data_IF_677341461344
#
_entry.id   IF_677341461344
#
_cell.length_a   1.000
_cell.length_b   1.000
_cell.length_c   1.000
_cell.angle_alpha   90.00
_cell.angle_beta   90.00
_cell.angle_gamma   90.00
#
_symmetry.space_group_name_H-M   'P 1'
#
loop_
_entity.id
_entity.type
_entity.pdbx_description
1 polymer ?
2 non-polymer ?
3 non-polymer ?
4 non-polymer ?
5 water ?
#
# COMPACT_ATOMS: atom_id res chain seq x y z
N UNK A 1 -10.23 -18.44 -0.72
CA UNK A 1 -10.12 -17.06 -0.26
C UNK A 1 -9.01 -16.92 0.79
N UNK A 2 -8.03 -16.08 0.51
CA UNK A 2 -7.01 -15.76 1.50
C UNK A 2 -7.59 -14.94 2.64
N UNK A 3 -6.73 -14.50 3.57
CA UNK A 3 -7.24 -13.73 4.71
C UNK A 3 -7.82 -12.38 4.30
N UNK A 4 -8.86 -11.96 5.01
CA UNK A 4 -9.44 -10.64 4.82
C UNK A 4 -9.65 -10.00 6.17
N UNK A 5 -9.75 -8.67 6.20
CA UNK A 5 -10.09 -7.96 7.42
C UNK A 5 -11.53 -8.30 7.77
N UNK A 6 -11.80 -8.44 9.07
CA UNK A 6 -13.11 -8.88 9.52
C UNK A 6 -14.05 -7.72 9.81
N UNK A 7 -13.65 -6.52 9.41
CA UNK A 7 -14.42 -5.32 9.65
C UNK A 7 -14.21 -4.44 8.44
N UNK A 8 -15.06 -3.43 8.27
CA UNK A 8 -14.92 -2.53 7.13
C UNK A 8 -14.21 -1.25 7.56
N UNK A 9 -14.13 -1.06 8.86
CA UNK A 9 -13.44 0.07 9.46
C UNK A 9 -12.00 -0.33 9.81
N UNK A 10 -11.05 0.25 9.08
CA UNK A 10 -9.64 -0.15 9.18
C UNK A 10 -8.76 1.05 9.50
N UNK A 11 -7.88 0.89 10.49
CA UNK A 11 -6.99 1.96 10.91
C UNK A 11 -5.60 1.79 10.34
N UNK A 12 -4.90 2.91 10.15
CA UNK A 12 -3.50 2.87 9.76
C UNK A 12 -2.71 3.93 10.50
N UNK A 13 -1.41 3.70 10.62
CA UNK A 13 -0.50 4.68 11.21
C UNK A 13 0.82 4.67 10.47
N UNK A 14 1.36 5.86 10.23
CA UNK A 14 2.69 5.95 9.61
C UNK A 14 3.77 5.94 10.70
N UNK A 15 4.57 4.87 10.72
CA UNK A 15 5.56 4.65 11.76
C UNK A 15 6.71 5.66 11.67
N UNK A 16 7.11 5.96 10.45
CA UNK A 16 8.24 6.85 10.20
C UNK A 16 8.19 7.34 8.76
N UNK A 17 8.99 8.38 8.46
CA UNK A 17 8.89 9.11 7.21
C UNK A 17 10.21 9.13 6.44
N UNK A 18 10.13 8.85 5.14
CA UNK A 18 11.31 8.88 4.29
C UNK A 18 11.80 10.32 4.23
N UNK A 19 13.12 10.50 4.36
CA UNK A 19 13.67 11.85 4.21
C UNK A 19 13.66 12.32 2.75
N UNK A 20 13.27 11.44 1.83
CA UNK A 20 13.26 11.77 0.40
C UNK A 20 12.22 12.82 0.05
N UNK A 21 11.17 12.86 0.84
CA UNK A 21 10.00 13.68 0.56
C UNK A 21 9.68 14.54 1.76
N UNK A 22 8.98 15.64 1.53
CA UNK A 22 8.52 16.39 2.69
C UNK A 22 7.36 15.64 3.33
N UNK A 23 7.28 15.74 4.65
CA UNK A 23 6.40 14.92 5.48
C UNK A 23 4.92 14.99 5.06
N UNK A 24 4.45 16.17 4.73
CA UNK A 24 3.06 16.35 4.31
C UNK A 24 2.76 15.66 2.99
N UNK A 25 3.76 15.53 2.12
CA UNK A 25 3.60 14.83 0.85
C UNK A 25 3.47 13.32 1.05
N UNK A 26 4.16 12.78 2.04
CA UNK A 26 4.02 11.36 2.41
C UNK A 26 2.63 11.10 2.98
N UNK A 27 2.19 11.96 3.90
CA UNK A 27 0.84 11.86 4.43
C UNK A 27 -0.17 11.87 3.30
N UNK A 28 0.02 12.79 2.36
CA UNK A 28 -0.93 12.94 1.28
C UNK A 28 -0.94 11.72 0.35
N UNK A 29 0.25 11.21 0.02
CA UNK A 29 0.32 10.08 -0.90
C UNK A 29 -0.35 8.84 -0.30
N UNK A 30 -0.10 8.61 0.98
CA UNK A 30 -0.68 7.47 1.67
C UNK A 30 -2.19 7.63 1.79
N UNK A 31 -2.63 8.84 2.13
CA UNK A 31 -4.07 9.10 2.24
C UNK A 31 -4.81 8.81 0.93
N UNK A 32 -4.24 9.29 -0.18
CA UNK A 32 -4.87 9.11 -1.48
C UNK A 32 -4.86 7.66 -1.91
N UNK A 33 -3.80 6.94 -1.55
CA UNK A 33 -3.70 5.53 -1.88
C UNK A 33 -4.80 4.73 -1.19
N UNK A 34 -5.02 4.99 0.10
CA UNK A 34 -6.14 4.36 0.78
C UNK A 34 -7.47 4.74 0.13
N UNK A 35 -7.60 6.00 -0.25
CA UNK A 35 -8.82 6.50 -0.87
C UNK A 35 -9.16 5.78 -2.19
N UNK A 36 -8.14 5.39 -2.94
CA UNK A 36 -8.34 4.64 -4.18
C UNK A 36 -9.17 3.37 -3.90
N UNK A 37 -8.82 2.68 -2.82
CA UNK A 37 -9.49 1.44 -2.49
C UNK A 37 -10.83 1.68 -1.79
N UNK A 38 -10.88 2.68 -0.93
CA UNK A 38 -12.14 3.02 -0.27
C UNK A 38 -13.19 3.46 -1.29
N UNK A 39 -12.74 3.99 -2.41
CA UNK A 39 -13.70 4.46 -3.41
C UNK A 39 -14.45 3.36 -4.15
N UNK A 40 -13.99 2.11 -4.04
CA UNK A 40 -14.61 1.02 -4.78
C UNK A 40 -15.07 -0.15 -3.90
N UNK A 41 -15.11 0.08 -2.58
CA UNK A 41 -15.47 -0.93 -1.60
C UNK A 41 -16.27 -0.25 -0.48
N UNK A 42 -16.77 -1.03 0.48
CA UNK A 42 -17.38 -0.40 1.65
C UNK A 42 -16.35 -0.09 2.73
N UNK A 43 -15.07 -0.30 2.43
CA UNK A 43 -14.03 -0.09 3.44
C UNK A 43 -13.86 1.39 3.77
N UNK A 44 -13.62 1.67 5.05
CA UNK A 44 -13.36 3.02 5.50
C UNK A 44 -12.04 3.02 6.24
N UNK A 45 -11.17 3.98 5.92
CA UNK A 45 -9.84 4.04 6.54
C UNK A 45 -9.66 5.26 7.44
N UNK A 46 -9.18 5.00 8.65
CA UNK A 46 -8.96 6.06 9.63
C UNK A 46 -7.48 6.13 10.02
N UNK A 47 -6.88 7.30 9.82
CA UNK A 47 -5.49 7.51 10.20
C UNK A 47 -5.38 7.73 11.70
N UNK A 48 -4.50 6.98 12.36
CA UNK A 48 -4.23 7.31 13.75
C UNK A 48 -2.82 7.85 13.84
N UNK A 49 -2.63 8.77 14.77
CA UNK A 49 -1.34 9.42 14.97
C UNK A 49 -0.53 8.68 16.01
N UNK A 50 -1.24 8.09 16.98
CA UNK A 50 -0.60 7.44 18.11
C UNK A 50 -1.43 6.25 18.51
N UNK A 51 -0.78 5.10 18.71
CA UNK A 51 -1.48 3.94 19.27
C UNK A 51 -1.51 2.77 18.31
N UNK A 52 -2.48 1.88 18.54
CA UNK A 52 -2.62 0.63 17.80
C UNK A 52 -3.39 0.78 16.49
N UNK A 53 -2.74 0.48 15.37
CA UNK A 53 -3.37 0.57 14.06
C UNK A 53 -3.33 -0.80 13.38
N UNK A 54 -4.32 -1.08 12.53
CA UNK A 54 -4.32 -2.34 11.80
C UNK A 54 -3.15 -2.40 10.83
N UNK A 55 -2.96 -1.32 10.08
CA UNK A 55 -1.91 -1.24 9.07
C UNK A 55 -0.83 -0.25 9.48
N UNK A 56 0.38 -0.75 9.73
CA UNK A 56 1.50 0.12 10.01
C UNK A 56 2.30 0.33 8.73
N UNK A 57 2.54 1.60 8.39
CA UNK A 57 3.36 1.96 7.24
C UNK A 57 4.77 2.28 7.75
N UNK A 58 5.76 1.56 7.21
CA UNK A 58 7.14 1.68 7.65
C UNK A 58 8.04 1.93 6.45
N UNK A 59 9.02 2.83 6.60
CA UNK A 59 10.14 2.89 5.68
C UNK A 59 11.37 2.30 6.35
N UNK A 60 12.00 1.33 5.68
CA UNK A 60 13.19 0.68 6.22
C UNK A 60 14.07 0.20 5.09
N UNK A 61 15.29 -0.20 5.42
CA UNK A 61 16.22 -0.70 4.40
C UNK A 61 16.78 -2.05 4.78
N UNK A 62 17.27 -2.81 3.80
CA UNK A 62 17.88 -4.10 4.05
C UNK A 62 17.05 -5.01 4.95
N UNK A 63 17.73 -5.70 5.85
CA UNK A 63 17.08 -6.57 6.82
C UNK A 63 16.50 -5.66 7.90
N UNK A 64 15.19 -5.76 8.14
CA UNK A 64 14.48 -4.81 9.01
C UNK A 64 13.49 -5.50 9.92
N UNK A 65 13.79 -6.76 10.26
CA UNK A 65 13.08 -7.44 11.34
C UNK A 65 11.97 -8.41 10.97
N UNK A 66 11.76 -8.68 9.68
CA UNK A 66 10.66 -9.58 9.32
C UNK A 66 11.00 -10.81 8.45
N UNK A 67 12.28 -11.15 8.34
CA UNK A 67 12.73 -12.27 7.51
C UNK A 67 12.51 -12.10 6.00
N UNK A 68 12.16 -10.89 5.59
CA UNK A 68 12.13 -10.54 4.17
C UNK A 68 12.97 -9.29 3.92
N UNK A 69 14.28 -9.44 3.86
CA UNK A 69 15.16 -8.28 3.71
C UNK A 69 14.97 -7.60 2.36
N UNK A 70 15.00 -6.27 2.37
CA UNK A 70 15.08 -5.49 1.15
C UNK A 70 16.48 -5.58 0.55
N UNK A 71 16.64 -5.02 -0.64
CA UNK A 71 17.75 -5.40 -1.53
C UNK A 71 18.55 -4.24 -2.10
N UNK A 72 18.52 -3.07 -1.44
CA UNK A 72 19.25 -1.92 -1.94
C UNK A 72 18.44 -1.22 -3.02
N UNK A 73 19.02 -0.25 -3.70
CA UNK A 73 18.25 0.49 -4.69
C UNK A 73 17.88 -0.39 -5.88
N UNK A 74 16.64 -0.29 -6.31
CA UNK A 74 16.14 -1.10 -7.41
C UNK A 74 15.57 -2.41 -6.92
N UNK A 75 15.26 -3.30 -7.86
CA UNK A 75 14.68 -4.59 -7.51
C UNK A 75 13.35 -4.41 -6.78
N UNK A 76 13.23 -5.03 -5.61
CA UNK A 76 12.01 -4.91 -4.82
C UNK A 76 11.90 -3.50 -4.22
N UNK A 77 10.75 -2.86 -4.42
CA UNK A 77 10.53 -1.50 -3.93
C UNK A 77 9.86 -1.46 -2.55
N UNK A 78 9.10 -2.51 -2.24
CA UNK A 78 8.20 -2.48 -1.10
C UNK A 78 7.61 -3.87 -0.96
N UNK A 79 6.97 -4.13 0.17
CA UNK A 79 6.21 -5.37 0.35
C UNK A 79 5.23 -5.21 1.49
N UNK A 80 4.24 -6.09 1.58
CA UNK A 80 3.20 -5.92 2.57
C UNK A 80 2.67 -7.27 3.00
N UNK A 81 2.20 -7.33 4.23
CA UNK A 81 1.61 -8.56 4.74
C UNK A 81 0.10 -8.54 4.62
N UNK A 82 -0.47 -9.71 4.37
CA UNK A 82 -1.91 -9.82 4.21
C UNK A 82 -2.63 -9.60 5.53
N UNK A 83 -3.97 -9.44 5.47
CA UNK A 83 -4.72 -9.09 6.68
C UNK A 83 -4.50 -10.09 7.84
N UNK A 84 -4.40 -9.56 9.05
CA UNK A 84 -4.12 -10.38 10.22
C UNK A 84 -3.65 -9.51 11.37
N UNK A 85 -3.48 -10.11 12.54
CA UNK A 85 -3.01 -9.35 13.70
C UNK A 85 -1.51 -9.14 13.62
N UNK A 86 -1.01 -8.28 14.50
CA UNK A 86 0.42 -7.98 14.57
C UNK A 86 0.93 -7.40 13.26
N UNK A 87 1.94 -8.04 12.69
CA UNK A 87 2.54 -7.56 11.46
C UNK A 87 1.58 -7.69 10.25
N UNK A 88 0.53 -8.50 10.39
CA UNK A 88 -0.47 -8.61 9.34
C UNK A 88 -0.96 -7.22 8.93
N UNK A 89 -1.09 -7.01 7.62
CA UNK A 89 -1.53 -5.73 7.11
C UNK A 89 -0.44 -4.71 6.89
N UNK A 90 0.71 -4.85 7.55
CA UNK A 90 1.72 -3.79 7.51
C UNK A 90 2.37 -3.65 6.12
N UNK A 91 2.69 -2.41 5.75
CA UNK A 91 3.28 -2.13 4.45
C UNK A 91 4.62 -1.47 4.65
N UNK A 92 5.65 -2.05 4.03
CA UNK A 92 7.03 -1.66 4.22
C UNK A 92 7.57 -1.15 2.89
N UNK A 93 8.23 -0.01 2.93
CA UNK A 93 8.78 0.63 1.74
C UNK A 93 10.29 0.70 1.88
N UNK A 94 11.01 0.30 0.83
CA UNK A 94 12.47 0.22 0.87
C UNK A 94 13.08 1.61 0.83
N UNK A 95 13.72 2.02 1.92
CA UNK A 95 14.29 3.37 1.99
C UNK A 95 15.46 3.55 1.02
N UNK A 96 15.98 2.45 0.50
CA UNK A 96 17.03 2.58 -0.51
C UNK A 96 16.50 3.05 -1.86
N UNK A 97 15.19 3.05 -2.06
CA UNK A 97 14.62 3.73 -3.22
C UNK A 97 14.57 5.22 -2.96
N UNK A 98 14.42 6.01 -4.03
CA UNK A 98 14.21 7.44 -3.88
C UNK A 98 12.74 7.75 -4.12
N UNK A 99 12.03 8.06 -3.04
CA UNK A 99 10.57 8.21 -3.09
C UNK A 99 10.20 9.62 -3.54
N UNK A 100 9.26 9.72 -4.48
CA UNK A 100 8.82 11.03 -4.99
C UNK A 100 7.32 11.18 -5.15
N UNK A 101 6.91 12.40 -5.46
CA UNK A 101 5.52 12.75 -5.73
C UNK A 101 5.23 12.72 -7.22
N UNK A 102 6.24 12.36 -8.02
CA UNK A 102 6.17 12.49 -9.47
C UNK A 102 6.72 11.26 -10.19
N UNK A 103 7.12 11.45 -11.44
CA UNK A 103 7.60 10.34 -12.27
C UNK A 103 9.03 9.96 -11.99
N UNK A 104 9.77 10.84 -11.30
CA UNK A 104 11.15 10.55 -10.97
C UNK A 104 11.25 9.55 -9.84
N UNK A 105 12.41 8.93 -9.69
CA UNK A 105 12.63 7.91 -8.68
C UNK A 105 11.51 6.88 -8.70
N UNK A 106 10.95 6.60 -7.52
CA UNK A 106 9.78 5.74 -7.42
C UNK A 106 8.64 6.54 -6.81
N UNK A 107 7.50 6.57 -7.50
CA UNK A 107 6.33 7.32 -7.04
C UNK A 107 5.70 6.62 -5.84
N UNK A 108 5.67 7.31 -4.71
CA UNK A 108 5.14 6.71 -3.47
C UNK A 108 3.66 6.35 -3.56
N UNK A 109 2.86 7.24 -4.13
CA UNK A 109 1.43 6.99 -4.26
C UNK A 109 1.13 5.68 -5.00
N UNK A 110 1.70 5.50 -6.18
CA UNK A 110 1.41 4.30 -6.97
C UNK A 110 1.85 3.03 -6.25
N UNK A 111 3.05 3.09 -5.66
CA UNK A 111 3.58 1.97 -4.90
C UNK A 111 2.69 1.66 -3.70
N UNK A 112 2.22 2.70 -3.02
CA UNK A 112 1.32 2.50 -1.88
C UNK A 112 -0.04 1.91 -2.29
N UNK A 113 -0.54 2.29 -3.46
CA UNK A 113 -1.79 1.71 -3.93
C UNK A 113 -1.63 0.19 -4.08
N UNK A 114 -0.54 -0.21 -4.71
CA UNK A 114 -0.23 -1.62 -4.89
C UNK A 114 -0.07 -2.35 -3.54
N UNK A 115 0.75 -1.78 -2.65
CA UNK A 115 0.99 -2.42 -1.37
C UNK A 115 -0.26 -2.50 -0.50
N UNK A 116 -1.04 -1.43 -0.47
CA UNK A 116 -2.31 -1.49 0.27
C UNK A 116 -3.23 -2.58 -0.30
N UNK A 117 -3.18 -2.81 -1.61
CA UNK A 117 -3.91 -3.93 -2.19
C UNK A 117 -3.53 -5.23 -1.50
N UNK A 118 -2.21 -5.44 -1.33
CA UNK A 118 -1.75 -6.62 -0.57
C UNK A 118 -2.21 -6.57 0.89
N UNK A 119 -2.12 -5.40 1.51
CA UNK A 119 -2.57 -5.24 2.91
C UNK A 119 -4.04 -5.61 3.08
N UNK A 120 -4.82 -5.49 2.01
CA UNK A 120 -6.24 -5.81 2.07
C UNK A 120 -6.54 -7.25 1.66
N UNK A 121 -5.52 -7.94 1.19
CA UNK A 121 -5.63 -9.35 0.83
C UNK A 121 -5.60 -9.69 -0.65
N UNK A 122 -5.30 -8.71 -1.51
CA UNK A 122 -5.17 -9.00 -2.94
C UNK A 122 -3.83 -9.63 -3.30
N UNK A 123 -3.84 -10.48 -4.33
CA UNK A 123 -2.63 -11.00 -4.92
C UNK A 123 -2.41 -10.29 -6.22
N UNK A 124 -1.57 -10.86 -7.07
CA UNK A 124 -1.23 -10.21 -8.32
C UNK A 124 -2.20 -10.49 -9.44
N UNK A 125 -2.19 -9.60 -10.42
CA UNK A 125 -2.97 -9.74 -11.64
C UNK A 125 -2.00 -9.85 -12.81
N UNK A 126 -2.48 -10.47 -13.90
CA UNK A 126 -1.67 -10.61 -15.10
C UNK A 126 -2.00 -9.51 -16.11
N UNK A 127 -3.03 -8.72 -15.78
CA UNK A 127 -3.44 -7.59 -16.60
C UNK A 127 -2.43 -6.46 -16.46
N UNK A 128 -1.79 -6.07 -17.57
CA UNK A 128 -0.77 -5.02 -17.59
C UNK A 128 -1.33 -3.66 -17.24
N UNK A 129 -2.67 -3.54 -17.20
CA UNK A 129 -3.33 -2.29 -16.84
C UNK A 129 -3.63 -2.23 -15.35
N UNK A 130 -3.55 -3.38 -14.66
CA UNK A 130 -3.90 -3.47 -13.24
C UNK A 130 -2.81 -2.93 -12.31
N UNK A 131 -3.22 -2.20 -11.28
CA UNK A 131 -2.25 -1.72 -10.31
C UNK A 131 -1.65 -2.90 -9.55
N UNK A 132 -2.34 -4.03 -9.53
CA UNK A 132 -1.83 -5.24 -8.89
C UNK A 132 -0.98 -6.12 -9.83
N UNK A 133 -0.67 -5.62 -11.02
CA UNK A 133 0.33 -6.25 -11.87
C UNK A 133 1.64 -6.30 -11.05
N UNK A 134 2.51 -7.29 -11.29
CA UNK A 134 3.63 -7.43 -10.35
C UNK A 134 4.70 -6.35 -10.39
N UNK A 135 4.89 -5.69 -11.52
CA UNK A 135 5.98 -4.73 -11.64
C UNK A 135 5.48 -3.31 -11.73
N UNK A 136 6.13 -2.43 -10.97
CA UNK A 136 5.90 -0.99 -11.03
C UNK A 136 6.05 -0.43 -12.44
N UNK A 137 5.15 0.48 -12.78
CA UNK A 137 5.38 1.41 -13.87
C UNK A 137 4.80 2.76 -13.45
N UNK A 138 5.45 3.84 -13.83
CA UNK A 138 4.83 5.14 -13.63
C UNK A 138 3.68 5.35 -14.59
N UNK A 139 2.56 5.81 -14.07
CA UNK A 139 1.43 6.20 -14.89
C UNK A 139 1.02 7.58 -14.43
N UNK A 140 0.49 8.38 -15.36
CA UNK A 140 0.06 9.74 -15.05
C UNK A 140 -0.85 9.76 -13.81
N UNK A 141 -0.36 10.38 -12.76
CA UNK A 141 -1.01 10.35 -11.44
C UNK A 141 -2.44 10.92 -11.47
N UNK A 142 -2.65 11.94 -12.29
CA UNK A 142 -3.95 12.57 -12.38
C UNK A 142 -4.95 11.68 -13.10
N UNK A 143 -4.49 11.02 -14.17
CA UNK A 143 -5.34 10.14 -14.95
C UNK A 143 -5.38 8.71 -14.39
N UNK A 144 -4.65 8.46 -13.31
CA UNK A 144 -4.59 7.11 -12.72
C UNK A 144 -5.98 6.59 -12.34
N UNK A 145 -6.26 5.34 -12.71
CA UNK A 145 -7.50 4.68 -12.33
C UNK A 145 -7.24 3.18 -12.13
N UNK A 146 -7.94 2.59 -11.16
CA UNK A 146 -7.91 1.13 -11.00
C UNK A 146 -8.43 0.47 -12.27
N UNK A 147 -7.92 -0.71 -12.57
CA UNK A 147 -8.42 -1.46 -13.73
C UNK A 147 -9.68 -2.22 -13.33
N UNK A 148 -10.43 -2.68 -14.33
CA UNK A 148 -11.62 -3.48 -14.05
C UNK A 148 -11.22 -4.73 -13.30
N UNK A 149 -10.01 -5.21 -13.54
CA UNK A 149 -9.58 -6.42 -12.82
C UNK A 149 -9.30 -6.12 -11.33
N UNK A 150 -8.67 -4.99 -11.06
CA UNK A 150 -8.43 -4.54 -9.67
C UNK A 150 -9.75 -4.44 -8.93
N UNK A 151 -10.75 -3.87 -9.60
CA UNK A 151 -12.05 -3.71 -8.99
C UNK A 151 -12.75 -5.06 -8.74
N UNK A 152 -12.71 -5.97 -9.72
CA UNK A 152 -13.25 -7.31 -9.54
C UNK A 152 -12.59 -7.97 -8.33
N UNK A 153 -11.28 -7.85 -8.27
CA UNK A 153 -10.50 -8.50 -7.23
C UNK A 153 -10.87 -8.03 -5.84
N UNK A 154 -10.91 -6.72 -5.63
CA UNK A 154 -11.16 -6.21 -4.30
C UNK A 154 -12.62 -6.37 -3.91
N UNK A 155 -13.52 -6.26 -4.89
CA UNK A 155 -14.94 -6.47 -4.61
C UNK A 155 -15.29 -7.93 -4.31
N UNK A 156 -14.42 -8.85 -4.73
CA UNK A 156 -14.60 -10.27 -4.41
C UNK A 156 -14.31 -10.53 -2.93
N UNK A 157 -13.54 -9.61 -2.32
CA UNK A 157 -13.13 -9.75 -0.94
C UNK A 157 -14.03 -8.98 0.04
N UNK A 158 -14.52 -7.83 -0.40
CA UNK A 158 -15.29 -6.91 0.45
C UNK A 158 -16.49 -6.36 -0.30
N UNK A 159 -17.66 -6.39 0.33
CA UNK A 159 -18.87 -5.91 -0.31
C UNK A 159 -20.03 -5.73 0.65
X LIG B 1 2.84 -7.05 -5.32
X LIG C 1 9.36 -5.84 5.72
X LIG D 1 -0.74 -4.86 11.47
X LIG E 1 15.29 6.87 0.12
X LIG F 1 15.03 -2.25 -3.45
X LIG G 1 8.67 -3.94 -5.94
X LIG G 1 4.43 -0.91 -6.68
X LIG G 1 5.12 -1.62 -5.79
X LIG G 1 7.89 -4.72 -6.52
X LIG G 1 6.62 -5.14 -5.87
X LIG G 1 6.03 -3.89 -5.23
X LIG G 1 4.62 -3.06 -7.35
X LIG G 1 4.11 -1.79 -7.66
X LIG G 1 3.30 -1.39 -8.83
X LIG G 1 2.95 -0.04 -9.00
X LIG G 1 2.17 0.34 -10.08
X LIG G 1 1.73 -0.63 -10.97
X LIG G 1 2.05 -1.97 -10.79
X LIG G 1 2.83 -2.36 -9.71
X LIG G 1 5.28 -2.93 -6.13
X LIG G 1 -2.22 2.06 -13.24
X LIG G 1 -0.93 0.81 -13.26
X LIG G 1 -0.14 0.62 -12.12
X LIG G 1 -0.74 0.06 -14.41
X LIG G 1 0.26 -0.92 -14.44
X LIG G 1 1.05 -1.11 -13.31
X LIG G 1 0.87 -0.34 -12.16
X LIG G 1 6.98 -6.10 -4.75
X LIG G 1 5.59 -7.04 -4.05
X LIG G 1 4.71 -7.48 -5.19
X LIG G 1 4.93 -6.21 -2.97
X LIG G 1 6.27 -8.44 -3.28
X LIG G 1 5.61 -9.65 -3.41
X LIG G 1 6.12 -10.78 -2.80
X LIG G 1 7.29 -10.69 -2.05
X LIG G 1 7.94 -12.28 -1.24
X LIG G 1 7.95 -9.48 -1.91
X LIG G 1 7.43 -8.34 -2.53
X LIG G 1 8.17 -5.23 -7.71
X LIG G 1 9.48 -5.00 -8.32
X LIG G 1 9.48 -3.85 -9.33
X LIG G 1 8.45 -3.54 -9.95
X LIG G 1 9.99 -6.27 -8.97
X LIG G 1 10.62 -3.19 -9.46
X LIG G 1 10.78 -2.20 -10.51
X LIG G 1 10.63 -2.88 -11.86
X LIG G 1 9.80 -2.49 -12.70
X LIG G 1 12.14 -1.50 -10.40
X LIG G 1 11.42 -3.94 -12.07
#
# INVERSE_FOLDING_TARGET
MGPVWRKHYITYRINNYTPDMNREDVDYAIRKAFQVWSNVTPLKFSKINTGMADILVVFARGAHGDDHAFDGKGGILAHAFGPGSGIGGDAHFDEDEFWTTHSGGTNLFLTAVHEIGHSLGLGHSSDPKAVMFPTYKYVDINTFRLSADDIRGIQSLYG
ZN ZN
ZN ZN
CA CA
CA CA
CA CA
R4B O4 N1 O1 C25 C17 C16 C14 C13 C12 C11 C10 C7 C8 C9 C15 CL1 C1 C2 C3 C4 C5 C6 C18 P1 O2 O3 C19 C20 C21 C22 BR1 C23 C24 N2 C26 C30 O7 C27 N3 C31 C35 O10 C32 N4
#
